data_IF_429270556696
#
_entry.id   IF_429270556696
#
_cell.length_a   1.000
_cell.length_b   1.000
_cell.length_c   1.000
_cell.angle_alpha   90.00
_cell.angle_beta   90.00
_cell.angle_gamma   90.00
#
_symmetry.space_group_name_H-M   'P 1'
#
loop_
_entity.id
_entity.type
_entity.pdbx_description
1 polymer ?
#
# COMPACT_ATOMS: atom_id res chain seq x y z
N UNK A 1 -3.87 -20.02 35.67
CA UNK A 1 -3.15 -20.09 34.63
C UNK A 1 -3.93 -18.78 34.05
N UNK A 2 -3.80 -17.54 33.97
CA UNK A 2 -4.42 -16.28 33.18
C UNK A 2 -3.79 -16.56 32.08
N UNK A 3 -4.20 -16.58 30.49
CA UNK A 3 -4.13 -16.35 29.25
C UNK A 3 -4.37 -14.83 29.03
N UNK A 4 -2.91 -14.15 28.77
CA UNK A 4 -3.07 -12.89 28.16
C UNK A 4 -3.00 -12.73 26.77
N UNK A 5 -4.14 -12.10 26.64
CA UNK A 5 -4.91 -11.79 25.23
C UNK A 5 -3.69 -10.96 24.61
N UNK A 6 -3.17 -11.50 23.97
CA UNK A 6 -2.18 -10.57 22.82
C UNK A 6 -3.02 -10.00 21.97
N UNK A 7 -3.29 -8.60 22.13
CA UNK A 7 -4.02 -7.75 20.91
C UNK A 7 -3.08 -7.49 19.74
N UNK A 8 -3.78 -8.46 18.70
CA UNK A 8 -3.18 -8.27 17.44
C UNK A 8 -3.75 -6.94 17.24
N UNK A 9 -2.65 -5.55 16.94
CA UNK A 9 -2.76 -4.61 16.48
C UNK A 9 -2.51 -4.92 14.55
N UNK A 10 -3.36 -5.23 13.98
CA UNK A 10 -3.23 -5.26 12.41
C UNK A 10 -3.14 -3.73 12.09
N UNK A 11 -2.13 -3.63 10.78
CA UNK A 11 -1.28 -2.66 10.77
C UNK A 11 -2.35 -2.26 9.88
N UNK A 12 -3.50 -1.20 9.76
CA UNK A 12 -4.46 -0.93 7.91
C UNK A 12 -3.46 0.06 7.10
N UNK A 13 -2.78 0.12 6.07
CA UNK A 13 -2.39 0.45 5.19
C UNK A 13 -3.60 1.62 4.32
N UNK A 14 -3.59 2.51 3.35
CA UNK A 14 -3.90 3.35 2.75
C UNK A 14 -3.37 3.41 1.42
N UNK A 15 -3.91 3.15 0.02
CA UNK A 15 -3.27 3.71 -1.03
C UNK A 15 -3.87 5.04 -1.34
N UNK A 16 -3.07 5.88 -1.79
CA UNK A 16 -3.73 7.50 -2.23
C UNK A 16 -2.62 7.32 -3.79
N UNK A 17 -3.39 7.79 -4.41
CA UNK A 17 -2.89 8.42 -6.24
C UNK A 17 -3.30 10.04 -6.16
N UNK A 18 -2.40 10.67 -6.35
CA UNK A 18 -2.96 12.28 -7.23
C UNK A 18 -2.19 12.57 -8.13
N UNK A 19 -2.44 13.44 -8.89
CA UNK A 19 -1.75 14.31 -9.56
C UNK A 19 -1.71 15.65 -8.94
N UNK A 20 -0.05 16.15 -9.12
CA UNK A 20 -0.07 17.95 -9.09
C UNK A 20 -0.49 18.88 -10.20
N UNK A 21 -1.44 19.39 -9.97
CA UNK A 21 -1.91 19.61 -11.26
C UNK A 21 -0.98 21.10 -11.64
N UNK A 22 0.04 21.35 -10.66
CA UNK A 22 0.98 22.44 -11.02
C UNK A 22 2.14 22.11 -11.95
N UNK A 23 2.98 20.73 -11.60
CA UNK A 23 3.78 19.89 -11.87
C UNK A 23 3.03 19.09 -13.29
N UNK A 24 2.02 18.64 -13.31
CA UNK A 24 1.35 17.07 -14.01
C UNK A 24 1.98 16.13 -13.51
N UNK A 25 2.77 16.28 -12.76
CA UNK A 25 3.46 14.97 -12.15
C UNK A 25 2.19 14.17 -11.12
N UNK A 26 2.52 12.50 -11.28
CA UNK A 26 1.90 11.87 -10.45
C UNK A 26 2.46 11.50 -9.49
N UNK A 27 2.04 11.18 -8.16
CA UNK A 27 2.33 11.09 -7.09
C UNK A 27 1.15 10.00 -6.74
N UNK A 28 1.98 9.08 -6.27
CA UNK A 28 1.59 7.36 -4.56
C UNK A 28 2.30 7.96 -3.36
N UNK A 29 1.54 6.99 -2.71
CA UNK A 29 1.71 7.14 -1.68
C UNK A 29 1.24 5.82 -0.90
N UNK A 30 1.67 4.81 0.22
CA UNK A 30 1.63 4.44 1.50
C UNK A 30 1.16 4.96 2.35
N UNK A 31 0.09 5.12 3.55
CA UNK A 31 0.16 5.57 4.59
C UNK A 31 -0.58 4.65 5.21
N UNK A 32 0.32 5.13 6.49
CA UNK A 32 -0.39 3.84 7.63
C UNK A 32 -0.89 5.22 8.68
N UNK A 33 -1.17 4.60 9.89
CA UNK A 33 -1.53 5.52 11.31
C UNK A 33 -0.31 6.21 11.67
N UNK A 34 0.88 5.56 11.26
CA UNK A 34 1.64 5.97 12.04
C UNK A 34 3.07 6.76 10.67
N UNK A 35 3.01 6.70 9.37
CA UNK A 35 3.81 6.73 8.21
C UNK A 35 3.18 6.66 7.02
N UNK A 36 4.02 8.04 6.51
CA UNK A 36 3.57 7.45 4.89
C UNK A 36 4.55 8.16 4.17
N UNK A 37 4.99 7.48 2.84
CA UNK A 37 6.22 7.02 2.48
C UNK A 37 5.81 7.88 0.67
N UNK A 38 6.05 8.49 0.20
CA UNK A 38 5.47 9.25 -0.99
C UNK A 38 6.69 8.97 -1.61
N UNK A 39 5.62 8.05 -3.45
CA UNK A 39 6.96 8.48 -4.21
C UNK A 39 6.23 8.90 -5.80
N UNK A 40 7.22 9.60 -6.91
CA UNK A 40 7.06 10.13 -8.21
C UNK A 40 7.08 9.06 -9.23
N UNK A 41 7.30 8.01 -9.08
CA UNK A 41 7.88 7.11 -9.79
C UNK A 41 6.80 5.67 -10.07
N UNK A 42 5.75 5.51 -10.45
CA UNK A 42 4.92 4.28 -10.46
C UNK A 42 5.85 3.25 -10.12
N UNK A 43 6.59 2.60 -10.62
CA UNK A 43 7.58 1.66 -11.01
C UNK A 43 8.02 1.32 -10.02
N UNK A 44 8.69 2.02 -8.89
CA UNK A 44 8.97 2.31 -7.69
C UNK A 44 8.20 2.04 -6.66
N UNK A 45 7.04 3.03 -6.78
CA UNK A 45 5.58 2.73 -5.42
C UNK A 45 5.08 0.80 -6.09
N UNK A 46 5.05 0.55 -7.18
CA UNK A 46 4.57 -0.88 -7.25
C UNK A 46 5.62 -1.66 -6.77
N UNK A 47 7.12 -1.89 -7.01
CA UNK A 47 8.67 -2.17 -6.48
C UNK A 47 8.17 -2.33 -4.71
N UNK A 48 8.04 -1.58 -4.34
CA UNK A 48 7.99 -0.79 -2.71
C UNK A 48 6.68 -1.81 -2.33
N UNK A 49 5.67 -2.10 -2.60
CA UNK A 49 4.53 -2.46 -2.30
C UNK A 49 4.93 -4.42 -2.23
N UNK A 50 5.41 -4.75 -3.52
CA UNK A 50 5.60 -5.94 -3.30
C UNK A 50 6.42 -6.17 -2.86
N UNK A 51 7.75 -5.33 -2.03
CA UNK A 51 8.74 -5.64 -0.74
C UNK A 51 7.79 -5.80 0.30
N UNK A 52 7.08 -4.72 0.71
CA UNK A 52 6.02 -4.83 2.01
C UNK A 52 4.93 -5.54 2.19
N UNK A 53 4.41 -6.00 0.97
CA UNK A 53 3.20 -6.89 0.60
C UNK A 53 3.55 -8.32 0.33
N UNK A 54 4.54 -9.41 0.42
CA UNK A 54 5.09 -10.22 -0.38
C UNK A 54 3.99 -11.10 -0.16
N UNK A 55 3.07 -11.36 0.73
CA UNK A 55 2.20 -12.13 0.63
C UNK A 55 0.77 -11.73 0.48
N UNK A 56 -0.02 -10.48 0.17
CA UNK A 56 -0.48 -10.16 -0.69
C UNK A 56 -0.63 -10.94 -1.84
N UNK A 57 -2.33 -11.48 -1.65
CA UNK A 57 -2.59 -11.85 -2.91
C UNK A 57 -2.83 -11.38 -4.23
N UNK A 58 -1.90 -11.21 -4.84
CA UNK A 58 -2.40 -10.49 -5.99
C UNK A 58 -3.37 -11.27 -6.79
N UNK A 59 -4.84 -10.85 -6.81
CA UNK A 59 -6.02 -11.61 -7.05
C UNK A 59 -5.50 -11.90 -8.60
N UNK A 60 -6.07 -13.41 -8.68
CA UNK A 60 -5.67 -13.63 -10.68
C UNK A 60 -6.19 -12.30 -11.63
N UNK A 61 -5.51 -12.25 -12.51
CA UNK A 61 -5.34 -11.60 -13.60
C UNK A 61 -6.46 -11.54 -14.28
N UNK A 62 -7.12 -12.96 -14.03
CA UNK A 62 -8.34 -13.71 -14.68
C UNK A 62 -9.91 -12.79 -14.16
N UNK A 63 -10.17 -12.43 -13.23
CA UNK A 63 -10.70 -11.89 -12.91
C UNK A 63 -11.04 -10.19 -13.55
N UNK A 64 -10.30 -9.62 -14.00
CA UNK A 64 -10.59 -8.07 -14.69
C UNK A 64 -10.57 -8.16 -15.87
N UNK A 65 -10.72 -9.81 -16.89
CA UNK A 65 -10.67 -10.17 -18.44
C UNK A 65 -12.28 -10.58 -18.29
N UNK A 66 -13.74 -9.89 -18.55
CA UNK A 66 -14.60 -10.11 -18.93
C UNK A 66 -15.11 -10.05 -20.91
#
# INVERSE_FOLDING_TARGET
MTEQSKLFIQQVYILRCWQDTSEGTWHFALESAKERVIFTSLAEFVAFLQTTFPDAAIPDQSIFEA
#
